data_IF_220463579713
#
_entry.id   IF_220463579713
#
_cell.length_a   1.000
_cell.length_b   1.000
_cell.length_c   1.000
_cell.angle_alpha   90.00
_cell.angle_beta   90.00
_cell.angle_gamma   90.00
#
_symmetry.space_group_name_H-M   'P 1'
#
loop_
_entity.id
_entity.type
_entity.pdbx_description
1 polymer ?
#
# COMPACT_ATOMS: atom_id res chain seq x y z
N UNK A 1 -9.90 5.99 6.49
CA UNK A 1 -9.10 5.16 6.66
C UNK A 1 -8.32 4.88 5.61
N UNK A 2 -6.33 4.81 6.01
CA UNK A 2 -6.07 4.13 4.95
C UNK A 2 -4.41 2.92 5.29
N UNK A 3 -4.36 2.52 4.21
CA UNK A 3 -3.14 1.73 4.87
C UNK A 3 -1.55 2.41 4.60
N UNK A 4 -1.50 3.04 5.83
CA UNK A 4 -0.51 3.55 5.58
C UNK A 4 1.08 3.36 5.71
N UNK A 5 1.10 2.04 5.57
CA UNK A 5 2.31 1.33 5.39
C UNK A 5 2.52 0.78 3.64
N UNK A 6 1.75 1.10 2.90
CA UNK A 6 1.94 1.48 1.51
C UNK A 6 1.96 2.26 1.62
N UNK A 7 1.69 3.47 1.48
CA UNK A 7 1.97 4.69 1.68
C UNK A 7 3.58 4.86 1.67
N UNK A 8 3.63 4.53 2.82
CA UNK A 8 4.77 5.00 3.66
C UNK A 8 6.33 4.24 2.85
N UNK A 9 5.73 2.80 2.23
CA UNK A 9 6.60 2.55 1.61
C UNK A 9 7.10 2.62 0.13
N UNK A 10 6.10 3.29 -0.11
CA UNK A 10 6.23 3.64 -2.03
C UNK A 10 6.48 5.23 -1.84
N UNK A 11 6.12 6.00 -1.00
CA UNK A 11 7.00 7.66 -0.69
C UNK A 11 8.50 7.25 -0.34
N UNK A 12 8.89 6.35 0.01
CA UNK A 12 10.13 6.01 0.44
C UNK A 12 11.15 5.72 -0.59
N UNK A 13 10.14 4.89 -1.56
CA UNK A 13 10.91 4.70 -2.68
C UNK A 13 11.05 5.65 -3.77
N UNK A 14 10.08 6.68 -3.67
CA UNK A 14 10.10 7.89 -4.83
C UNK A 14 9.19 7.14 -5.41
N UNK A 15 8.33 5.96 -5.39
CA UNK A 15 7.18 5.34 -6.55
C UNK A 15 5.53 6.08 -6.47
N UNK A 16 5.34 6.30 -7.68
CA UNK A 16 4.07 7.23 -7.44
C UNK A 16 3.07 5.80 -7.52
N UNK A 17 1.49 6.12 -7.19
CA UNK A 17 0.99 5.37 -7.68
C UNK A 17 0.46 4.59 -8.87
N UNK A 18 1.06 4.90 -9.85
CA UNK A 18 1.00 4.69 -11.71
C UNK A 18 2.19 3.86 -11.37
N UNK A 19 3.13 4.31 -11.02
CA UNK A 19 4.43 2.68 -10.97
C UNK A 19 4.15 1.79 -10.30
N UNK A 20 3.57 2.06 -9.36
CA UNK A 20 3.29 0.54 -8.36
C UNK A 20 2.07 -0.46 -9.31
N UNK A 21 0.94 0.35 -9.53
CA UNK A 21 -0.04 -0.37 -10.26
C UNK A 21 0.35 -0.68 -11.62
N UNK A 22 1.41 -0.36 -12.36
CA UNK A 22 2.25 -0.85 -13.27
C UNK A 22 3.02 -2.40 -12.99
N UNK A 23 3.63 -1.85 -11.78
CA UNK A 23 4.15 -3.44 -11.48
C UNK A 23 3.20 -4.13 -11.00
N UNK A 24 2.13 -4.19 -10.59
CA UNK A 24 1.04 -4.94 -10.21
C UNK A 24 0.15 -5.40 -11.18
N UNK A 25 0.41 -4.92 -12.40
CA UNK A 25 -0.39 -5.36 -13.69
C UNK A 25 -1.97 -4.84 -13.58
N UNK A 26 -2.32 -3.76 -12.54
CA UNK A 26 -3.74 -2.99 -12.49
C UNK A 26 -4.00 -1.91 -13.25
N UNK A 27 -4.83 -1.56 -12.51
CA UNK A 27 -5.03 -0.05 -12.99
C UNK A 27 -4.57 0.92 -11.88
N UNK A 28 -4.17 2.26 -11.71
CA UNK A 28 -3.94 3.71 -11.07
C UNK A 28 -5.09 3.30 -9.81
N UNK A 29 -6.22 3.93 -10.81
CA UNK A 29 -7.57 3.51 -9.61
C UNK A 29 -7.31 2.52 -8.68
N UNK A 30 -7.42 1.25 -9.30
CA UNK A 30 -7.50 -0.23 -8.46
C UNK A 30 -6.06 -0.32 -7.37
N UNK A 31 -4.74 0.41 -7.47
CA UNK A 31 -4.34 0.52 -6.24
C UNK A 31 -4.55 1.85 -5.19
N UNK A 32 -4.75 2.61 -6.02
CA UNK A 32 -5.31 3.82 -4.82
C UNK A 32 -6.57 3.47 -4.02
N UNK A 33 -7.62 2.97 -4.51
CA UNK A 33 -8.25 1.88 -3.70
C UNK A 33 -7.66 0.94 -2.53
N UNK A 34 -7.21 0.33 -3.10
CA UNK A 34 -5.74 -0.94 -2.43
C UNK A 34 -5.24 0.29 -0.89
N UNK A 35 -4.66 1.22 -1.56
CA UNK A 35 -3.97 2.03 -0.52
C UNK A 35 -4.99 3.17 0.46
N UNK A 36 -6.55 3.22 -0.31
CA UNK A 36 -7.15 3.95 0.75
C UNK A 36 -7.92 2.56 1.40
N UNK A 37 -7.75 1.12 1.60
CA UNK A 37 -8.37 0.43 2.30
C UNK A 37 -9.73 -0.06 1.71
N UNK A 38 -10.25 0.59 0.45
CA UNK A 38 -11.23 0.03 -0.16
C UNK A 38 -11.59 -0.96 -0.90
N UNK A 39 -10.96 -1.40 -0.86
CA UNK A 39 -10.92 -2.75 -1.47
C UNK A 39 -9.94 -3.82 -1.06
N UNK A 40 -9.97 -5.11 -0.97
CA UNK A 40 -8.85 -6.08 -0.84
C UNK A 40 -8.62 -6.28 -1.90
N UNK A 41 -6.75 -6.90 -2.07
CA UNK A 41 -6.76 -7.44 -3.48
C UNK A 41 -6.45 -8.95 -3.46
N UNK A 42 -5.85 -9.41 -4.25
CA UNK A 42 -5.64 -10.88 -4.96
C UNK A 42 -4.55 -11.23 -3.78
N UNK A 43 -4.18 -13.06 -3.42
CA UNK A 43 -2.93 -12.95 -2.90
C UNK A 43 -1.35 -12.98 -3.63
N UNK A 44 -1.26 -12.73 -4.82
CA UNK A 44 -0.56 -12.67 -5.47
C UNK A 44 -0.12 -11.05 -5.77
N UNK A 45 -1.50 -10.08 -5.28
CA UNK A 45 -0.92 -8.66 -5.52
C UNK A 45 -0.40 -8.47 -4.16
N UNK A 46 -0.23 -8.82 -2.75
CA UNK A 46 0.13 -8.60 -1.79
C UNK A 46 1.61 -9.48 -1.75
N UNK A 47 1.68 -10.57 -2.46
CA UNK A 47 2.85 -11.10 -2.53
C UNK A 47 3.96 -10.13 -3.32
N UNK A 48 3.50 -9.78 -4.12
CA UNK A 48 4.23 -9.13 -5.70
C UNK A 48 4.23 -7.47 -4.12
N UNK A 49 3.68 -6.91 -3.44
CA UNK A 49 3.58 -5.66 -2.49
C UNK A 49 5.20 -6.28 -1.62
N UNK A 50 4.54 -7.19 -1.01
CA UNK A 50 5.95 -7.73 -0.64
C UNK A 50 6.96 -7.71 -0.89
N UNK A 51 7.04 -8.49 -2.07
CA UNK A 51 8.84 -8.38 -3.01
C UNK A 51 9.28 -6.93 -3.02
N UNK A 52 8.01 -6.19 -3.50
CA UNK A 52 8.47 -4.94 -3.84
C UNK A 52 8.71 -3.73 -3.16
N UNK A 53 8.44 -3.92 -1.73
CA UNK A 53 8.52 -3.23 -0.33
C UNK A 53 9.41 -3.70 0.83
N UNK A 54 9.73 -5.02 0.61
CA UNK A 54 10.21 -6.32 1.47
C UNK A 54 9.65 -5.90 2.85
N UNK A 55 8.18 -6.11 3.07
CA UNK A 55 7.61 -5.47 3.83
C UNK A 55 6.69 -6.69 4.20
N UNK A 56 6.33 -7.54 5.08
CA UNK A 56 4.96 -8.27 5.59
C UNK A 56 3.71 -8.01 5.25
N UNK A 57 3.01 -8.61 4.30
CA UNK A 57 1.80 -8.11 3.51
C UNK A 57 0.60 -8.26 4.79
N UNK A 58 0.76 -8.92 5.75
CA UNK A 58 0.12 -8.01 7.22
C UNK A 58 0.30 -7.02 7.78
N UNK A 59 1.33 -6.16 7.67
CA UNK A 59 1.64 -5.08 8.05
C UNK A 59 1.07 -4.30 6.72
N UNK A 60 1.32 -4.42 5.62
CA UNK A 60 0.72 -3.84 4.39
C UNK A 60 -0.60 -3.61 4.40
N UNK A 61 -1.25 -4.64 4.61
CA UNK A 61 -2.65 -4.90 4.86
C UNK A 61 -3.39 -4.28 6.13
N UNK A 62 -2.77 -3.72 7.21
CA UNK A 62 -3.29 -3.20 8.00
C UNK A 62 -3.37 -1.68 7.76
N UNK A 63 -5.53 -1.31 7.90
CA UNK A 63 -5.44 0.02 7.98
C UNK A 63 -5.27 0.70 8.95
N UNK A 64 -5.12 1.71 9.16
CA UNK A 64 -4.87 2.65 9.89
C UNK A 64 -6.29 3.86 9.98
N UNK A 65 -6.10 4.27 11.13
CA UNK A 65 -6.83 5.58 10.77
C UNK A 65 -5.84 7.27 11.39
N UNK A 66 -5.82 7.93 10.05
CA UNK A 66 -5.14 8.94 10.49
C UNK A 66 -4.41 9.94 11.28
N UNK A 67 -5.64 9.49 12.39
CA UNK A 67 -5.26 10.40 13.74
C UNK A 67 -5.06 9.31 15.19
N UNK A 68 -4.40 8.16 14.50
CA UNK A 68 -3.45 7.21 15.54
C UNK A 68 -2.04 7.58 15.21
N UNK A 69 -1.62 7.99 14.16
CA UNK A 69 -0.31 8.41 14.05
C UNK A 69 0.72 9.52 14.39
N UNK A 70 -0.23 10.30 14.97
CA UNK A 70 0.17 11.70 15.53
C UNK A 70 0.94 11.37 16.76
N UNK A 71 1.33 10.50 17.67
CA UNK A 71 1.97 10.56 18.61
C UNK A 71 3.24 9.69 18.63
N UNK A 72 4.57 9.95 17.43
CA UNK A 72 5.25 8.95 17.80
C UNK A 72 6.62 10.54 16.66
N UNK A 73 6.41 11.57 17.64
CA UNK A 73 7.71 12.52 17.46
C UNK A 73 8.19 13.42 18.89
#
# INVERSE_FOLDING_TARGET
MKRWRLYVERTKRGLTQEQVAFQLGISKQGYNNIELGRRCASAEIWDTLEDLFGVDQRELRAVTEENTMRMDY
#
